data_IF_194332850108
#
_entry.id   IF_194332850108
#
_cell.length_a   1.000
_cell.length_b   1.000
_cell.length_c   1.000
_cell.angle_alpha   90.00
_cell.angle_beta   90.00
_cell.angle_gamma   90.00
#
_symmetry.space_group_name_H-M   'P 1'
#
loop_
_entity.id
_entity.type
_entity.pdbx_description
1 polymer ?
#
# COMPACT_ATOMS: atom_id res chain seq x y z
N UNK A 1 -28.89 25.32 29.57
CA UNK A 1 -26.87 25.89 29.22
C UNK A 1 -26.52 24.54 29.54
N UNK A 2 -26.72 23.40 29.70
CA UNK A 2 -25.71 22.44 29.65
C UNK A 2 -25.86 21.06 29.45
N UNK A 3 -25.92 21.03 27.88
CA UNK A 3 -25.86 19.42 27.40
C UNK A 3 -24.67 19.46 26.24
N UNK A 4 -23.62 19.96 26.15
CA UNK A 4 -22.74 19.75 24.73
C UNK A 4 -21.55 19.89 25.47
N UNK A 5 -21.22 19.59 26.46
CA UNK A 5 -19.59 19.01 26.90
C UNK A 5 -19.45 17.51 27.43
N UNK A 6 -20.32 16.65 27.72
CA UNK A 6 -20.28 15.46 27.30
C UNK A 6 -20.52 14.92 26.10
N UNK A 7 -21.16 15.05 25.24
CA UNK A 7 -21.29 14.89 23.69
C UNK A 7 -20.19 15.10 22.67
N UNK A 8 -19.28 15.88 23.05
CA UNK A 8 -18.30 16.49 22.49
C UNK A 8 -17.15 15.55 22.78
N UNK A 9 -17.05 15.26 24.72
CA UNK A 9 -15.94 14.10 24.78
C UNK A 9 -16.25 13.19 24.62
N UNK A 10 -17.55 12.59 24.32
CA UNK A 10 -17.65 11.24 24.05
C UNK A 10 -17.39 11.27 22.64
N UNK A 11 -17.97 11.53 21.68
CA UNK A 11 -16.68 12.20 20.18
C UNK A 11 -15.48 11.83 20.14
N UNK A 12 -14.77 12.51 21.15
CA UNK A 12 -13.16 12.25 20.89
C UNK A 12 -13.04 11.02 21.33
N UNK A 13 -13.39 10.69 22.27
CA UNK A 13 -13.06 9.56 22.74
C UNK A 13 -13.63 8.22 21.93
N UNK A 14 -14.73 8.25 21.17
CA UNK A 14 -15.08 7.58 20.07
C UNK A 14 -13.71 7.59 19.01
N UNK A 15 -13.65 8.73 18.65
CA UNK A 15 -12.50 8.99 17.62
C UNK A 15 -11.23 8.54 17.77
N UNK A 16 -10.88 8.34 19.19
CA UNK A 16 -9.45 8.11 19.35
C UNK A 16 -9.41 6.64 19.75
N UNK A 17 -10.31 5.78 20.08
CA UNK A 17 -10.94 4.76 20.20
C UNK A 17 -10.30 3.34 18.38
N UNK A 18 -11.06 4.97 17.94
CA UNK A 18 -11.38 4.53 16.09
C UNK A 18 -9.60 4.56 15.64
N UNK A 19 -9.25 5.86 15.69
CA UNK A 19 -7.53 5.46 15.29
C UNK A 19 -6.84 4.80 16.29
N UNK A 20 -6.83 4.22 17.32
CA UNK A 20 -6.03 3.22 18.06
C UNK A 20 -6.26 1.55 17.19
N UNK A 21 -7.44 1.70 16.96
CA UNK A 21 -7.83 0.47 16.55
C UNK A 21 -7.33 0.32 15.03
N UNK A 22 -7.44 1.14 14.06
CA UNK A 22 -6.48 1.17 12.98
C UNK A 22 -5.29 1.16 13.41
N UNK A 23 -4.80 1.99 13.94
CA UNK A 23 -3.15 1.79 14.41
C UNK A 23 -2.76 0.49 14.90
N UNK A 24 -3.86 -0.11 15.85
CA UNK A 24 -3.18 -1.53 16.38
C UNK A 24 -3.56 -2.47 15.00
N UNK A 25 -4.62 -2.44 14.31
CA UNK A 25 -4.84 -3.57 12.85
C UNK A 25 -3.78 -3.02 11.99
N UNK A 26 -3.47 -1.92 11.46
CA UNK A 26 -2.04 -1.55 10.59
C UNK A 26 -0.66 -2.15 11.28
N UNK A 27 -0.72 -2.09 12.86
CA UNK A 27 0.94 -2.85 13.03
C UNK A 27 0.87 -4.46 12.85
N UNK A 28 -0.63 -4.93 13.18
CA UNK A 28 -0.39 -6.62 13.10
C UNK A 28 -0.40 -6.59 11.92
N UNK A 29 -0.97 -5.78 10.62
CA UNK A 29 -0.95 -6.48 9.16
C UNK A 29 0.95 -6.01 9.13
N UNK A 30 1.41 -4.75 9.24
CA UNK A 30 2.71 -4.91 8.93
C UNK A 30 3.57 -6.11 9.51
N UNK A 31 2.98 -6.57 10.89
CA UNK A 31 4.28 -7.66 11.30
C UNK A 31 4.01 -8.81 11.07
N UNK A 32 2.88 -8.99 10.57
CA UNK A 32 2.35 -10.73 9.61
C UNK A 32 3.06 -10.32 8.18
N UNK A 33 3.22 -9.30 7.82
CA UNK A 33 3.96 -8.89 6.62
C UNK A 33 5.86 -9.07 6.71
N UNK A 34 5.95 -8.38 7.75
CA UNK A 34 7.47 -8.28 8.30
C UNK A 34 8.20 -10.33 8.47
N UNK A 35 6.95 -10.92 9.38
CA UNK A 35 7.20 -12.26 9.65
C UNK A 35 7.23 -13.11 8.24
N UNK A 36 5.99 -12.89 7.16
CA UNK A 36 6.08 -13.52 6.04
C UNK A 36 6.95 -13.63 5.24
N UNK A 37 7.73 -11.92 5.32
CA UNK A 37 8.88 -11.64 4.53
C UNK A 37 10.33 -12.25 4.81
N UNK A 38 10.58 -12.29 6.52
CA UNK A 38 11.43 -13.46 7.25
C UNK A 38 11.66 -14.62 6.94
N UNK A 39 10.29 -15.05 7.21
CA UNK A 39 10.54 -16.65 6.45
C UNK A 39 10.67 -16.84 5.24
N UNK A 40 9.95 -16.10 4.34
CA UNK A 40 10.74 -16.05 3.07
C UNK A 40 12.42 -15.83 2.84
N UNK A 41 12.77 -14.85 3.47
CA UNK A 41 14.08 -14.61 3.29
C UNK A 41 15.03 -16.11 3.89
N UNK A 42 14.54 -16.83 5.01
CA UNK A 42 15.29 -17.77 5.60
C UNK A 42 15.31 -18.70 4.87
N UNK A 43 13.75 -19.20 4.09
CA UNK A 43 13.49 -19.96 2.83
C UNK A 43 14.98 -20.08 2.06
N UNK A 44 14.95 -19.07 1.20
CA UNK A 44 15.71 -18.17 0.67
C UNK A 44 17.29 -18.61 0.87
N UNK A 45 17.59 -18.52 2.21
CA UNK A 45 18.87 -18.45 2.31
C UNK A 45 19.13 -19.74 2.71
N UNK A 46 18.53 -21.14 3.18
CA UNK A 46 18.71 -22.31 2.97
C UNK A 46 18.85 -22.92 2.03
N UNK A 47 18.34 -22.22 0.77
CA UNK A 47 18.12 -22.44 -0.61
C UNK A 47 19.57 -22.18 -1.29
N UNK A 48 19.69 -20.70 -1.05
CA UNK A 48 21.34 -20.61 -1.02
C UNK A 48 22.06 -21.07 -0.55
N UNK A 49 22.56 -21.70 0.77
CA UNK A 49 23.27 -22.58 1.50
C UNK A 49 23.32 -23.99 0.87
N UNK A 50 21.90 -24.56 0.62
CA UNK A 50 22.34 -25.71 -0.28
C UNK A 50 22.91 -25.82 -1.93
N UNK A 51 22.96 -24.34 -2.20
CA UNK A 51 23.42 -24.47 -3.33
C UNK A 51 25.38 -24.38 -3.68
N UNK A 52 25.52 -23.53 -2.52
CA UNK A 52 27.08 -23.20 -1.94
C UNK A 52 27.73 -24.41 -1.76
N UNK A 53 26.95 -25.13 -1.48
CA UNK A 53 27.47 -27.25 -0.71
C UNK A 53 27.65 -27.72 -1.92
N UNK A 54 27.15 -27.65 -3.71
CA UNK A 54 26.82 -28.54 -4.37
C UNK A 54 27.67 -28.41 -5.36
N UNK A 55 28.57 -29.34 -5.56
CA UNK A 55 29.60 -29.14 -6.85
C UNK A 55 29.04 -29.74 -7.74
N UNK A 56 27.80 -29.53 -8.59
CA UNK A 56 27.05 -30.28 -9.73
C UNK A 56 26.71 -28.81 -10.52
N UNK A 57 26.94 -29.41 -12.10
CA UNK A 57 26.81 -28.54 -13.35
C UNK A 57 25.41 -28.04 -13.61
N UNK A 58 24.76 -28.21 -12.52
CA UNK A 58 23.04 -27.60 -12.46
C UNK A 58 23.10 -25.90 -11.49
N UNK A 59 23.66 -25.65 -11.23
CA UNK A 59 24.22 -24.53 -10.21
C UNK A 59 23.03 -23.04 -10.91
N UNK A 60 23.57 -22.64 -12.17
CA UNK A 60 22.68 -22.20 -13.32
C UNK A 60 20.94 -22.18 -13.08
N UNK A 61 20.31 -23.13 -13.25
CA UNK A 61 19.30 -23.79 -13.30
C UNK A 61 18.61 -23.27 -12.04
N UNK A 62 19.13 -23.72 -10.63
CA UNK A 62 18.38 -23.75 -9.70
C UNK A 62 18.72 -22.42 -8.96
N UNK A 63 19.85 -21.81 -9.65
CA UNK A 63 19.49 -19.84 -9.43
C UNK A 63 18.99 -18.96 -9.77
N UNK A 64 18.71 -19.67 -11.09
CA UNK A 64 17.46 -18.93 -12.04
C UNK A 64 15.84 -19.10 -11.49
N UNK A 65 15.36 -20.48 -11.01
CA UNK A 65 14.62 -20.63 -10.14
C UNK A 65 14.66 -19.90 -8.83
N UNK A 66 15.42 -19.93 -8.05
CA UNK A 66 15.74 -18.83 -6.95
C UNK A 66 15.17 -17.50 -7.52
N UNK A 67 15.98 -17.21 -8.59
CA UNK A 67 15.75 -15.56 -8.69
C UNK A 67 13.94 -14.95 -9.19
N UNK A 68 13.46 -16.08 -10.01
CA UNK A 68 12.22 -16.22 -10.19
C UNK A 68 11.35 -16.41 -8.91
N UNK A 69 11.67 -16.85 -8.49
CA UNK A 69 10.82 -16.96 -6.84
C UNK A 69 10.72 -15.73 -5.98
N UNK A 70 12.10 -15.33 -6.02
CA UNK A 70 12.14 -14.23 -5.39
C UNK A 70 11.05 -12.62 -6.31
N UNK A 71 11.29 -13.06 -7.57
CA UNK A 71 10.76 -11.91 -8.43
C UNK A 71 9.22 -12.01 -7.93
N UNK A 72 8.62 -13.41 -7.37
CA UNK A 72 7.28 -13.76 -7.57
C UNK A 72 7.30 -13.38 -6.11
N UNK A 73 7.78 -13.43 -5.01
CA UNK A 73 7.12 -12.61 -4.15
C UNK A 73 7.57 -11.31 -3.85
N UNK A 74 8.59 -10.74 -4.40
CA UNK A 74 8.58 -8.94 -4.62
C UNK A 74 7.27 -8.61 -5.17
N UNK A 75 6.27 -9.44 -5.50
CA UNK A 75 5.37 -9.34 -6.47
C UNK A 75 4.03 -9.23 -5.81
N UNK A 76 3.90 -9.89 -4.64
CA UNK A 76 2.82 -10.07 -3.86
C UNK A 76 2.16 -9.41 -3.61
N UNK A 77 0.94 -9.48 -4.18
CA UNK A 77 -0.32 -9.00 -4.08
C UNK A 77 -1.12 -8.64 -2.86
N UNK A 78 -1.05 -10.16 -2.03
CA UNK A 78 -1.44 -10.01 -0.51
C UNK A 78 -1.72 -9.15 0.54
N UNK A 79 -0.35 -8.16 0.25
CA UNK A 79 -0.55 -6.75 1.15
C UNK A 79 -1.43 -5.89 0.89
N UNK A 80 -1.30 -5.50 -0.66
CA UNK A 80 -3.01 -4.36 -1.09
C UNK A 80 -3.65 -4.93 -0.68
N UNK A 81 -4.66 -6.11 -0.74
CA UNK A 81 -5.72 -6.75 -0.81
C UNK A 81 -6.21 -6.50 0.34
N UNK A 82 -5.45 -7.06 1.85
CA UNK A 82 -5.82 -6.40 3.10
C UNK A 82 -5.68 -4.88 3.03
N UNK A 83 -4.57 -4.34 2.87
CA UNK A 83 -4.96 -2.92 2.89
C UNK A 83 -6.23 -2.21 1.99
N UNK A 84 -6.55 -2.79 1.00
CA UNK A 84 -7.97 -2.25 0.29
C UNK A 84 -9.23 -2.62 0.96
N UNK A 85 -9.43 -3.28 2.13
CA UNK A 85 -10.11 -4.09 2.65
C UNK A 85 -10.36 -2.97 3.76
N UNK A 86 -9.26 -2.44 4.42
CA UNK A 86 -9.24 -1.76 5.42
C UNK A 86 -9.44 -0.37 4.93
N UNK A 87 -9.13 0.38 3.82
CA UNK A 87 -8.94 1.69 3.19
C UNK A 87 -10.53 1.63 2.36
N UNK A 88 -11.29 0.53 1.95
CA UNK A 88 -12.83 0.84 2.01
C UNK A 88 -13.77 0.98 3.31
N UNK A 89 -13.44 0.31 4.44
CA UNK A 89 -14.12 0.48 5.55
C UNK A 89 -13.96 1.81 6.03
N UNK A 90 -12.86 2.38 6.08
CA UNK A 90 -12.34 4.05 6.42
C UNK A 90 -12.55 4.90 5.80
N UNK A 91 -12.80 4.28 4.43
CA UNK A 91 -13.32 4.85 2.75
C UNK A 91 -14.26 5.06 2.13
N UNK A 92 -15.40 4.81 2.86
CA UNK A 92 -16.19 4.15 2.09
C UNK A 92 -17.04 4.89 0.86
N UNK A 93 -16.91 4.53 -0.98
CA UNK A 93 -17.14 4.77 -2.04
C UNK A 93 -16.39 5.74 -2.45
N UNK A 94 -14.92 5.76 -1.75
CA UNK A 94 -14.04 6.48 -2.58
C UNK A 94 -13.54 5.70 -3.93
N UNK A 95 -13.43 4.54 -3.83
CA UNK A 95 -13.30 3.97 -4.96
C UNK A 95 -14.10 4.52 -6.30
N UNK A 96 -15.46 4.26 -5.57
CA UNK A 96 -16.88 4.68 -6.60
C UNK A 96 -16.75 5.84 -7.37
N UNK A 97 -16.49 6.93 -6.32
CA UNK A 97 -16.48 8.56 -6.65
C UNK A 97 -15.63 9.01 -7.63
N UNK A 98 -13.73 8.55 -7.42
CA UNK A 98 -13.17 8.40 -8.00
C UNK A 98 -13.59 8.04 -9.45
N UNK A 99 -14.32 6.85 -9.69
CA UNK A 99 -14.57 6.19 -10.82
C UNK A 99 -15.01 7.05 -11.54
N UNK A 100 -16.11 7.15 -10.72
CA UNK A 100 -17.57 8.30 -11.56
C UNK A 100 -16.69 9.42 -12.44
N UNK A 101 -15.56 10.02 -11.55
CA UNK A 101 -14.50 11.14 -12.43
C UNK A 101 -14.27 10.71 -13.97
N UNK A 102 -13.62 9.56 -13.52
CA UNK A 102 -13.08 9.23 -14.91
C UNK A 102 -12.70 7.24 -14.46
N UNK A 103 -13.51 6.57 -15.44
CA UNK A 103 -14.15 4.83 -15.23
C UNK A 103 -12.48 4.59 -16.26
N UNK A 104 -11.56 5.11 -16.50
CA UNK A 104 -10.49 4.92 -17.14
C UNK A 104 -9.06 4.57 -15.91
N UNK A 105 -9.33 4.39 -15.02
CA UNK A 105 -8.44 4.07 -14.01
C UNK A 105 -7.95 3.04 -13.97
N UNK A 106 -6.91 2.51 -14.08
CA UNK A 106 -6.16 1.75 -13.99
C UNK A 106 -6.00 1.14 -12.30
N UNK A 107 -5.86 -0.30 -12.07
CA UNK A 107 -6.20 -0.50 -10.45
C UNK A 107 -4.29 0.09 -9.77
N UNK A 108 -3.60 0.35 -10.91
CA UNK A 108 -2.09 1.26 -10.26
C UNK A 108 -2.62 2.76 -9.97
N UNK A 109 -3.34 3.56 -10.59
CA UNK A 109 -4.17 4.83 -10.02
C UNK A 109 -4.78 4.31 -8.77
N UNK A 110 -5.26 3.74 -8.62
CA UNK A 110 -6.94 3.40 -7.48
C UNK A 110 -5.80 3.24 -6.32
N UNK A 111 -4.84 2.42 -6.49
CA UNK A 111 -3.84 1.88 -5.55
C UNK A 111 -3.18 3.09 -5.16
N UNK A 112 -2.44 3.71 -6.11
CA UNK A 112 -1.81 5.29 -5.65
C UNK A 112 -2.67 6.15 -5.24
N UNK A 113 -3.91 6.58 -5.35
CA UNK A 113 -5.20 7.44 -4.96
C UNK A 113 -5.19 7.06 -3.74
N UNK A 114 -5.65 5.81 -3.07
CA UNK A 114 -6.05 4.86 -2.19
C UNK A 114 -4.62 5.73 -0.71
N UNK A 115 -3.69 5.59 -1.20
CA UNK A 115 -2.14 6.00 -0.52
C UNK A 115 -2.39 7.42 -0.21
N UNK A 116 -2.58 8.06 -1.78
CA UNK A 116 -2.57 9.45 -1.19
C UNK A 116 -3.77 9.96 -0.23
N UNK A 117 -4.95 9.41 -0.43
CA UNK A 117 -5.85 9.29 0.82
C UNK A 117 -5.44 9.56 2.12
N UNK A 118 -4.56 8.13 2.25
CA UNK A 118 -4.39 8.21 3.93
C UNK A 118 -3.28 8.40 4.13
N UNK A 119 -2.86 9.94 3.92
CA UNK A 119 -2.32 10.81 3.49
C UNK A 119 -0.70 10.40 3.71
N UNK A 120 -0.03 9.60 3.31
CA UNK A 120 1.33 8.71 2.77
C UNK A 120 1.97 9.56 1.62
N UNK A 121 3.39 10.10 2.15
CA UNK A 121 4.12 10.81 1.38
C UNK A 121 4.91 10.21 0.40
N UNK A 122 5.55 10.63 -0.83
CA UNK A 122 5.70 9.79 -2.45
C UNK A 122 6.58 8.91 -1.67
N UNK A 123 7.69 9.05 -0.48
CA UNK A 123 8.85 7.81 -0.46
C UNK A 123 8.22 7.16 0.22
N UNK A 124 7.03 6.89 1.35
CA UNK A 124 6.28 6.18 1.84
C UNK A 124 5.51 4.86 0.79
N UNK A 125 4.86 5.70 -0.01
CA UNK A 125 4.41 5.30 -1.63
C UNK A 125 4.98 4.57 -2.15
N UNK A 126 6.19 4.97 -2.55
CA UNK A 126 7.51 4.20 -3.10
C UNK A 126 7.96 3.08 -2.46
N UNK A 127 8.24 2.56 -0.91
CA UNK A 127 8.28 1.91 -0.58
C UNK A 127 7.46 0.64 -0.47
N UNK A 128 5.87 1.40 -0.12
CA UNK A 128 4.43 0.42 0.04
C UNK A 128 4.22 -0.52 -1.27
N UNK A 129 4.47 0.55 -2.70
CA UNK A 129 4.33 -0.05 -3.82
C UNK A 129 5.11 -0.76 -4.27
N UNK A 130 6.38 -0.57 -4.13
CA UNK A 130 7.72 -1.75 -4.03
C UNK A 130 8.40 -0.95 -5.79
N UNK A 131 8.12 0.27 -5.62
CA UNK A 131 8.58 1.17 -7.39
C UNK A 131 9.52 1.92 -6.84
N UNK A 132 10.20 2.47 -7.85
CA UNK A 132 10.94 3.90 -7.80
C UNK A 132 9.72 5.10 -7.63
N UNK A 133 10.69 6.24 -6.59
CA UNK A 133 10.40 7.76 -6.60
C UNK A 133 9.61 8.26 -8.02
N UNK A 134 10.63 7.79 -8.97
CA UNK A 134 9.96 8.40 -10.22
C UNK A 134 8.68 8.03 -10.94
N UNK A 135 8.88 6.73 -10.42
CA UNK A 135 7.59 5.87 -11.13
C UNK A 135 6.25 6.40 -10.32
N UNK A 136 6.33 7.00 -9.33
CA UNK A 136 5.72 7.38 -7.74
C UNK A 136 5.25 8.77 -9.01
N UNK A 137 5.96 9.78 -8.94
CA UNK A 137 5.81 10.65 -9.52
C UNK A 137 5.21 10.72 -11.26
N UNK A 138 5.40 10.06 -11.79
CA UNK A 138 4.90 9.20 -13.07
C UNK A 138 3.74 9.20 -13.19
N UNK A 139 3.19 8.39 -12.07
CA UNK A 139 1.87 8.14 -11.67
C UNK A 139 1.02 9.25 -11.15
N UNK A 140 1.52 10.18 -10.36
CA UNK A 140 0.86 11.36 -10.31
C UNK A 140 0.22 12.34 -11.12
N UNK A 141 1.69 12.45 -11.94
CA UNK A 141 1.01 13.20 -13.26
C UNK A 141 0.33 12.90 -14.37
N UNK A 142 0.30 11.22 -14.66
CA UNK A 142 -0.71 11.11 -15.15
C UNK A 142 -2.28 10.80 -14.83
N UNK A 143 -1.90 10.64 -13.58
CA UNK A 143 -3.55 11.30 -12.82
C UNK A 143 -4.16 12.51 -12.70
N UNK A 144 -2.89 13.18 -12.58
CA UNK A 144 -3.42 14.81 -13.08
C UNK A 144 -3.90 15.26 -14.02
N UNK A 145 -3.71 14.95 -15.25
CA UNK A 145 -3.82 14.83 -16.38
C UNK A 145 -5.71 14.23 -16.62
N UNK A 146 -5.17 13.00 -15.88
CA UNK A 146 -6.77 12.10 -16.19
C UNK A 146 -8.40 12.95 -15.26
N UNK A 147 -8.14 13.82 -13.89
CA UNK A 147 -8.78 14.45 -13.45
C UNK A 147 -9.00 16.01 -14.02
N UNK A 148 -8.06 15.89 -15.10
CA UNK A 148 -8.40 17.70 -15.79
C UNK A 148 -7.52 18.56 -14.37
N UNK A 149 -6.70 18.34 -13.40
CA UNK A 149 -6.10 19.23 -12.48
C UNK A 149 -4.83 20.42 -13.07
N UNK A 150 -5.38 21.55 -12.74
CA UNK A 150 -4.31 22.61 -13.19
C UNK A 150 -2.75 22.28 -12.86
N UNK A 151 -1.86 22.66 -13.40
CA UNK A 151 -0.31 22.31 -12.92
C UNK A 151 -0.12 23.48 -11.43
N UNK A 152 -1.29 24.24 -10.99
CA UNK A 152 -0.85 24.54 -10.05
C UNK A 152 -1.20 24.23 -8.88
N UNK A 153 -2.78 23.36 -9.35
CA UNK A 153 -3.22 22.57 -8.09
C UNK A 153 -2.50 21.30 -7.68
N UNK A 154 -3.11 20.77 -6.06
CA UNK A 154 -2.27 19.67 -5.51
C UNK A 154 -3.33 18.28 -6.10
N UNK A 155 -2.46 17.40 -6.57
CA UNK A 155 -3.20 16.44 -6.95
C UNK A 155 -3.62 15.58 -5.45
N UNK A 156 -3.00 15.57 -4.28
CA UNK A 156 -3.12 14.94 -2.79
C UNK A 156 -4.09 15.88 -2.53
N UNK A 157 -4.48 17.32 -2.26
CA UNK A 157 -5.31 18.17 -1.91
C UNK A 157 -6.99 17.74 -2.91
N UNK A 158 -7.14 17.34 -3.84
CA UNK A 158 -7.91 17.27 -4.97
C UNK A 158 -8.44 15.80 -4.10
N UNK A 159 -7.57 14.78 -4.26
CA UNK A 159 -7.84 13.37 -3.64
C UNK A 159 -8.56 13.82 -1.80
N UNK A 160 -8.12 14.42 -1.31
CA UNK A 160 -8.39 14.37 0.33
C UNK A 160 -9.97 15.13 0.24
N UNK A 161 -10.22 15.90 -0.87
CA UNK A 161 -12.11 16.31 -1.35
C UNK A 161 -12.79 15.57 -1.34
N UNK A 162 -12.48 14.25 -2.18
CA UNK A 162 -13.15 12.60 -2.61
C UNK A 162 -13.45 12.06 -1.38
#
# INVERSE_FOLDING_TARGET
MWLNSGNSQFLKFTENTLKNNELNRLLSTNYLSLDTKNQFLEQTNRRLEKLIGDDRKNTTRQLQKLSDSIEKHLKDEYQYQLFKVHFEEVHPLFYKRLLEIDNSFSDGNLKLASFIKMGFNNSEISFFLNVSLAAVKKGIQRMKQKLNIPPHESLREFIFKI
#
